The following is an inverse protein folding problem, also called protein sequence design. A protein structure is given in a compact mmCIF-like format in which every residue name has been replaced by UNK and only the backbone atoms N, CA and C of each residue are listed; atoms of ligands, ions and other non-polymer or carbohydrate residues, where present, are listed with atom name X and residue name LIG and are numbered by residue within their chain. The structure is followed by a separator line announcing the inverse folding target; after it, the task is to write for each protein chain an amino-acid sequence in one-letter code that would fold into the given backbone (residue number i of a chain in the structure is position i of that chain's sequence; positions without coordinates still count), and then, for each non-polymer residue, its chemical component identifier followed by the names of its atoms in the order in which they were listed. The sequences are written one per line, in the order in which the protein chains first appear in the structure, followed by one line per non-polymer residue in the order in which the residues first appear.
data_IF_372505102816
#
_entry.id   IF_372505102816
#
_cell.length_a   1.000
_cell.length_b   1.000
_cell.length_c   1.000
_cell.angle_alpha   90.00
_cell.angle_beta   90.00
_cell.angle_gamma   90.00
#
_symmetry.space_group_name_H-M   'P 1'
#
loop_
_entity.id
_entity.type
_entity.pdbx_description
1 polymer ?
#
# COMPACT_ATOMS: atom_id res chain seq x y z
N UNK A 1 19.15 -20.19 -12.62
CA UNK A 1 19.11 -20.35 -13.98
C UNK A 1 20.69 -20.53 -14.56
N UNK A 2 21.57 -19.63 -13.99
CA UNK A 2 22.86 -20.11 -14.69
C UNK A 2 23.52 -21.34 -14.42
N UNK A 3 23.81 -21.98 -13.14
CA UNK A 3 23.47 -22.76 -12.82
C UNK A 3 23.67 -24.33 -13.36
N UNK A 4 22.04 -24.07 -14.18
CA UNK A 4 21.49 -24.96 -15.11
C UNK A 4 21.83 -24.91 -16.04
N UNK A 5 22.48 -23.77 -16.75
CA UNK A 5 23.24 -23.66 -18.04
C UNK A 5 24.32 -23.90 -18.05
N UNK A 6 25.11 -23.67 -16.99
CA UNK A 6 26.71 -24.11 -17.10
C UNK A 6 26.26 -26.02 -17.56
N UNK A 7 25.73 -26.57 -16.03
CA UNK A 7 25.35 -27.45 -16.30
C UNK A 7 25.63 -28.40 -17.69
N UNK A 8 24.07 -27.82 -17.99
CA UNK A 8 23.67 -28.21 -19.63
C UNK A 8 25.02 -28.18 -20.62
N UNK A 9 25.76 -27.27 -20.23
CA UNK A 9 26.51 -26.49 -21.76
C UNK A 9 27.59 -27.80 -21.60
N UNK A 10 28.50 -28.10 -20.29
CA UNK A 10 29.11 -29.06 -19.73
C UNK A 10 28.53 -30.35 -20.01
N UNK A 11 27.68 -31.08 -19.95
CA UNK A 11 27.39 -32.11 -20.51
C UNK A 11 27.52 -32.21 -22.01
N UNK A 12 26.86 -31.25 -22.60
CA UNK A 12 27.35 -30.92 -24.03
C UNK A 12 28.90 -31.21 -24.55
N UNK A 13 29.37 -30.13 -24.37
CA UNK A 13 30.76 -30.21 -24.22
C UNK A 13 31.79 -31.76 -24.12
N UNK A 14 31.37 -32.51 -22.95
CA UNK A 14 31.87 -33.44 -22.53
C UNK A 14 31.35 -34.24 -24.14
N UNK A 15 29.91 -34.34 -24.09
CA UNK A 15 29.36 -35.17 -25.17
C UNK A 15 30.05 -35.13 -26.28
N UNK A 16 30.42 -34.50 -26.64
CA UNK A 16 30.94 -33.74 -27.72
C UNK A 16 32.91 -33.83 -28.10
N UNK A 17 33.76 -34.16 -26.64
CA UNK A 17 34.72 -34.37 -26.42
C UNK A 17 34.98 -36.24 -26.75
N UNK A 18 34.31 -36.52 -26.05
CA UNK A 18 33.55 -38.32 -26.17
C UNK A 18 33.75 -38.71 -27.56
N UNK A 19 32.63 -38.04 -28.19
CA UNK A 19 32.59 -38.39 -29.48
C UNK A 19 33.62 -38.12 -30.56
N UNK A 20 34.57 -37.42 -30.55
CA UNK A 20 35.45 -36.73 -31.06
C UNK A 20 36.93 -37.70 -30.56
N UNK A 21 37.30 -38.26 -29.05
CA UNK A 21 37.69 -39.46 -29.11
C UNK A 21 37.69 -40.45 -29.60
N UNK A 22 36.24 -41.37 -29.89
CA UNK A 22 35.41 -42.29 -30.35
C UNK A 22 36.07 -42.15 -31.93
N UNK A 23 35.96 -40.97 -32.43
CA UNK A 23 35.77 -41.01 -34.16
C UNK A 23 37.68 -41.19 -34.19
N UNK A 24 38.38 -41.02 -33.50
CA UNK A 24 39.99 -40.58 -33.42
C UNK A 24 40.11 -42.01 -33.28
N UNK A 25 39.96 -42.79 -32.20
CA UNK A 25 40.10 -44.06 -32.33
C UNK A 25 39.64 -45.05 -33.00
N UNK A 26 38.65 -45.28 -33.98
CA UNK A 26 38.15 -45.89 -34.47
C UNK A 26 39.13 -45.54 -36.30
N UNK A 27 39.61 -44.05 -36.39
CA UNK A 27 40.60 -44.06 -37.53
C UNK A 27 41.52 -44.12 -37.12
N UNK A 28 42.09 -44.47 -36.05
CA UNK A 28 43.55 -44.96 -35.52
C UNK A 28 43.11 -46.56 -35.91
N UNK A 29 42.13 -47.08 -35.53
CA UNK A 29 42.09 -48.86 -35.54
C UNK A 29 42.35 -49.20 -36.83
N UNK A 30 41.32 -48.52 -37.68
CA UNK A 30 41.20 -48.44 -39.48
C UNK A 30 42.31 -48.47 -39.88
N UNK A 31 43.44 -47.37 -39.64
CA UNK A 31 44.47 -47.17 -40.06
C UNK A 31 45.57 -48.19 -39.95
N UNK A 32 45.86 -48.67 -38.35
CA UNK A 32 46.49 -49.94 -37.74
C UNK A 32 46.10 -51.32 -38.84
N UNK A 33 44.42 -51.38 -39.10
CA UNK A 33 44.27 -52.51 -39.83
C UNK A 33 44.45 -52.70 -41.04
N UNK A 34 44.58 -50.99 -41.36
CA UNK A 34 44.86 -51.23 -43.14
C UNK A 34 46.43 -51.11 -43.33
N UNK A 35 46.95 -50.96 -42.41
CA UNK A 35 48.51 -50.99 -42.42
C UNK A 35 48.93 -52.78 -42.59
N UNK A 36 48.55 -52.99 -41.32
CA UNK A 36 48.38 -54.47 -40.95
C UNK A 36 48.02 -55.50 -42.44
N UNK A 37 47.09 -55.47 -43.15
CA UNK A 37 46.19 -55.81 -44.41
C UNK A 37 47.13 -55.82 -45.49
N UNK A 38 48.12 -54.38 -45.96
CA UNK A 38 48.91 -54.44 -46.88
C UNK A 38 50.17 -54.87 -46.60
N UNK A 39 50.49 -55.21 -45.44
CA UNK A 39 52.20 -55.66 -44.84
C UNK A 39 51.53 -57.20 -44.76
N UNK A 40 50.40 -57.42 -44.89
CA UNK A 40 50.31 -58.84 -45.32
C UNK A 40 49.90 -59.73 -46.57
N UNK A 41 49.44 -58.94 -46.92
CA UNK A 41 49.48 -58.98 -48.75
C UNK A 41 50.86 -59.05 -48.96
N UNK A 42 51.78 -58.24 -49.05
CA UNK A 42 53.14 -58.12 -49.25
C UNK A 42 54.30 -59.10 -48.68
N UNK A 43 53.67 -59.44 -47.87
CA UNK A 43 54.42 -60.49 -47.20
C UNK A 43 54.19 -61.95 -47.94
N UNK A 44 52.85 -62.01 -48.13
CA UNK A 44 52.41 -63.47 -49.39
C UNK A 44 52.63 -63.27 -50.71
N UNK A 45 53.54 -61.98 -50.70
CA UNK A 45 53.97 -61.94 -52.54
C UNK A 45 55.11 -61.81 -52.47
N UNK A 46 56.11 -61.09 -51.39
CA UNK A 46 57.62 -61.52 -50.88
C UNK A 46 57.80 -61.45 -49.92
N UNK A 47 58.04 -62.48 -49.20
CA UNK A 47 59.04 -62.94 -47.58
C UNK A 47 59.67 -61.46 -47.37
N UNK A 48 60.67 -61.12 -47.79
CA UNK A 48 61.69 -60.82 -46.84
C UNK A 48 61.05 -59.05 -47.24
N UNK A 49 60.43 -58.54 -48.64
CA UNK A 49 60.04 -56.83 -48.62
C UNK A 49 58.40 -57.19 -47.24
N UNK A 50 58.30 -57.47 -47.15
CA UNK A 50 57.05 -57.93 -46.19
C UNK A 50 57.27 -57.83 -44.66
N UNK A 51 58.54 -58.43 -44.15
CA UNK A 51 59.11 -58.01 -43.22
C UNK A 51 59.57 -56.82 -42.88
N UNK A 52 60.42 -56.36 -43.89
CA UNK A 52 60.89 -54.99 -43.86
C UNK A 52 59.99 -54.31 -43.29
N UNK A 53 58.99 -53.81 -44.35
CA UNK A 53 57.86 -52.98 -43.78
C UNK A 53 57.37 -53.31 -42.64
N UNK A 54 57.19 -54.67 -42.26
CA UNK A 54 56.37 -55.09 -41.02
C UNK A 54 57.60 -54.08 -39.74
N UNK A 55 58.73 -54.79 -40.09
CA UNK A 55 60.26 -53.74 -39.03
C UNK A 55 59.98 -52.69 -39.18
N UNK A 56 59.59 -51.85 -39.98
CA UNK A 56 59.21 -50.11 -40.17
C UNK A 56 58.33 -49.64 -39.67
N UNK A 57 57.25 -50.35 -39.87
CA UNK A 57 56.21 -50.01 -39.03
C UNK A 57 55.93 -50.09 -38.04
N UNK A 58 56.63 -50.95 -37.65
CA UNK A 58 56.55 -51.34 -35.76
C UNK A 58 57.74 -51.29 -35.12
N UNK A 59 58.89 -50.83 -35.50
CA UNK A 59 60.02 -50.10 -35.09
C UNK A 59 60.72 -48.87 -35.67
N UNK A 60 59.73 -48.55 -36.55
CA UNK A 60 59.99 -46.91 -36.32
C UNK A 60 61.77 -46.70 -36.97
N UNK A 61 61.57 -45.48 -37.68
CA UNK A 61 62.53 -44.89 -38.24
C UNK A 61 63.96 -44.52 -37.48
N UNK A 62 64.99 -45.93 -37.50
CA UNK A 62 65.99 -45.67 -37.05
C UNK A 62 66.95 -46.34 -37.74
N UNK A 63 67.63 -45.04 -38.57
CA UNK A 63 69.11 -45.70 -39.27
C UNK A 63 68.90 -45.52 -41.17
N UNK A 64 69.66 -44.47 -41.16
CA UNK A 64 69.78 -43.82 -42.59
C UNK A 64 70.03 -44.85 -43.73
N UNK A 65 70.04 -46.36 -44.04
CA UNK A 65 70.18 -47.42 -44.76
C UNK A 65 69.54 -48.55 -45.55
N UNK A 66 68.16 -47.76 -45.89
CA UNK A 66 67.51 -48.48 -46.61
C UNK A 66 66.42 -47.85 -47.99
N UNK A 67 67.26 -47.17 -48.81
CA UNK A 67 66.95 -46.56 -49.94
C UNK A 67 67.32 -47.57 -51.14
N UNK A 68 66.60 -48.99 -50.48
CA UNK A 68 66.02 -49.63 -51.65
C UNK A 68 64.82 -49.26 -52.55
N UNK A 69 65.21 -49.09 -53.78
CA UNK A 69 64.00 -48.21 -54.43
C UNK A 69 62.54 -49.03 -54.23
N UNK A 70 61.85 -48.95 -52.92
CA UNK A 70 60.45 -49.77 -52.82
C UNK A 70 59.51 -49.13 -54.19
N UNK A 71 60.06 -48.11 -54.94
CA UNK A 71 59.11 -47.66 -56.03
C UNK A 71 59.23 -48.47 -57.26
N UNK A 72 60.46 -49.34 -57.03
CA UNK A 72 60.47 -50.44 -58.25
C UNK A 72 59.82 -51.85 -57.61
N UNK A 73 60.01 -52.28 -55.88
CA UNK A 73 59.20 -53.39 -55.98
C UNK A 73 57.60 -53.32 -56.10
N UNK A 74 57.10 -52.39 -56.06
CA UNK A 74 56.32 -51.75 -55.98
C UNK A 74 55.30 -51.86 -57.06
N UNK A 75 56.34 -51.46 -57.93
CA UNK A 75 55.92 -51.61 -59.36
C UNK A 75 56.04 -53.30 -59.88
N UNK A 76 57.35 -53.99 -59.73
CA UNK A 76 57.14 -55.25 -59.96
C UNK A 76 56.08 -56.56 -59.11
N UNK A 77 55.54 -55.71 -58.10
CA UNK A 77 54.39 -56.62 -57.23
C UNK A 77 52.76 -55.66 -58.08
N UNK A 78 53.13 -55.10 -58.94
CA UNK A 78 52.01 -54.75 -59.68
C UNK A 78 51.04 -53.24 -59.56
N UNK A 79 51.97 -52.58 -58.65
CA UNK A 79 51.58 -51.61 -58.22
C UNK A 79 51.71 -50.19 -59.27
N UNK A 80 51.42 -50.01 -60.03
CA UNK A 80 52.31 -48.66 -60.54
C UNK A 80 51.23 -47.53 -60.23
N UNK A 81 52.29 -46.13 -60.15
CA UNK A 81 52.19 -45.13 -59.89
C UNK A 81 50.96 -43.89 -60.48
N UNK A 82 50.56 -45.14 -61.45
CA UNK A 82 49.34 -44.20 -62.58
C UNK A 82 48.13 -45.81 -62.37
N UNK A 83 47.96 -46.64 -62.24
CA UNK A 83 47.00 -47.49 -62.24
C UNK A 83 45.66 -47.25 -61.60
N UNK A 84 44.60 -47.56 -62.03
CA UNK A 84 42.99 -47.56 -61.67
C UNK A 84 43.68 -48.22 -60.36
N UNK A 85 44.26 -48.80 -60.05
CA UNK A 85 44.47 -49.38 -58.31
C UNK A 85 44.94 -48.61 -57.36
N UNK A 86 45.86 -47.92 -57.81
CA UNK A 86 46.07 -46.53 -56.87
C UNK A 86 44.91 -45.48 -56.78
N UNK A 87 43.85 -45.17 -57.38
CA UNK A 87 42.62 -44.43 -57.62
C UNK A 87 41.77 -45.34 -56.55
N UNK A 88 41.69 -46.77 -56.64
CA UNK A 88 40.53 -47.32 -55.96
C UNK A 88 41.12 -47.66 -54.48
N UNK A 89 42.05 -47.91 -54.44
CA UNK A 89 43.20 -48.18 -52.83
C UNK A 89 43.26 -46.50 -51.98
N UNK A 90 42.71 -45.40 -52.69
CA UNK A 90 43.33 -44.17 -52.00
C UNK A 90 41.92 -43.33 -52.19
N UNK A 91 41.28 -43.62 -53.17
CA UNK A 91 40.17 -42.93 -52.96
C UNK A 91 38.99 -43.56 -52.33
N UNK A 92 38.91 -44.82 -51.87
CA UNK A 92 37.93 -45.07 -51.05
C UNK A 92 38.39 -44.38 -49.58
N UNK A 93 39.64 -44.12 -49.04
CA UNK A 93 39.62 -43.61 -47.91
C UNK A 93 39.28 -42.30 -47.99
N UNK A 94 39.98 -41.27 -49.32
CA UNK A 94 39.10 -39.86 -49.27
C UNK A 94 37.67 -39.74 -48.88
N UNK A 95 37.17 -40.69 -49.60
CA UNK A 95 35.53 -40.31 -49.58
C UNK A 95 35.13 -40.88 -47.94
N UNK A 96 36.04 -42.26 -47.44
CA UNK A 96 35.43 -42.45 -45.92
C UNK A 96 35.83 -41.16 -45.39
N UNK A 97 37.11 -40.85 -45.26
CA UNK A 97 37.20 -39.39 -44.77
C UNK A 97 36.25 -38.24 -44.90
N UNK A 98 36.16 -38.13 -45.89
CA UNK A 98 34.90 -37.04 -46.41
C UNK A 98 33.90 -37.10 -46.07
N UNK A 99 33.05 -38.43 -45.88
CA UNK A 99 32.12 -38.80 -45.03
C UNK A 99 31.95 -38.69 -43.58
N UNK A 100 33.41 -39.11 -43.17
CA UNK A 100 33.59 -38.75 -41.49
C UNK A 100 33.52 -37.71 -41.02
N UNK A 101 34.25 -36.60 -41.73
CA UNK A 101 34.14 -35.60 -41.87
C UNK A 101 32.96 -34.54 -41.89
N UNK A 102 31.82 -35.08 -42.89
CA UNK A 102 30.63 -34.73 -43.22
C UNK A 102 29.62 -34.71 -41.69
N UNK A 103 29.90 -36.04 -41.12
CA UNK A 103 29.07 -36.36 -40.10
C UNK A 103 29.30 -35.49 -38.93
N UNK A 104 30.76 -35.71 -38.58
CA UNK A 104 30.99 -34.53 -37.59
C UNK A 104 31.01 -32.77 -37.83
N UNK A 105 30.75 -32.55 -39.24
CA UNK A 105 30.42 -30.79 -39.55
C UNK A 105 28.57 -31.26 -39.24
N UNK A 106 28.11 -32.01 -39.02
CA UNK A 106 26.33 -32.11 -39.34
C UNK A 106 26.27 -32.19 -37.77
N UNK A 107 26.98 -32.97 -36.59
CA UNK A 107 26.62 -33.61 -35.21
C UNK A 107 27.38 -31.91 -34.88
N UNK A 108 28.38 -31.49 -35.52
CA UNK A 108 28.93 -30.58 -34.21
C UNK A 108 27.88 -29.17 -34.62
N UNK A 109 26.88 -28.57 -36.16
CA UNK A 109 26.08 -27.67 -36.43
C UNK A 109 24.88 -28.14 -35.73
N UNK A 110 24.40 -29.40 -35.48
CA UNK A 110 23.47 -29.60 -34.27
C UNK A 110 23.71 -29.35 -33.25
N UNK A 111 24.25 -29.48 -32.52
CA UNK A 111 24.88 -29.10 -31.22
C UNK A 111 24.83 -27.89 -30.99
N UNK A 112 25.34 -27.62 -31.49
CA UNK A 112 25.17 -25.41 -31.85
C UNK A 112 24.24 -25.03 -32.01
N UNK A 113 23.03 -25.67 -32.61
CA UNK A 113 21.28 -25.29 -33.29
C UNK A 113 21.02 -26.02 -31.51
N UNK A 114 21.05 -26.62 -30.93
CA UNK A 114 20.57 -26.95 -29.77
C UNK A 114 20.99 -26.16 -28.63
N UNK A 115 22.25 -25.24 -28.55
CA UNK A 115 22.62 -24.77 -27.50
C UNK A 115 22.15 -23.30 -27.47
N UNK A 116 22.19 -22.63 -29.03
CA UNK A 116 21.42 -21.70 -29.07
C UNK A 116 20.30 -21.71 -29.03
N UNK A 117 19.31 -22.51 -29.56
CA UNK A 117 17.59 -22.71 -29.12
C UNK A 117 17.35 -22.66 -27.31
N UNK A 118 18.34 -23.42 -26.92
CA UNK A 118 18.12 -23.19 -25.71
C UNK A 118 18.32 -21.96 -24.31
N UNK A 119 19.42 -21.48 -25.00
CA UNK A 119 19.79 -20.35 -24.65
C UNK A 119 18.74 -18.93 -25.03
N UNK A 120 18.38 -18.95 -26.24
CA UNK A 120 17.37 -18.10 -26.69
C UNK A 120 15.83 -18.74 -25.94
N UNK A 121 15.49 -19.70 -25.69
CA UNK A 121 14.44 -19.83 -24.67
C UNK A 121 14.11 -19.73 -23.62
N UNK A 122 15.42 -19.46 -23.04
CA UNK A 122 15.64 -19.05 -21.36
C UNK A 122 15.95 -17.74 -21.58
N UNK A 123 16.64 -17.08 -22.04
CA UNK A 123 16.53 -15.73 -22.55
C UNK A 123 14.82 -15.25 -22.43
N UNK A 124 13.90 -15.73 -23.59
CA UNK A 124 13.34 -15.23 -23.83
C UNK A 124 11.62 -15.19 -23.23
N UNK A 125 11.96 -16.56 -22.58
CA UNK A 125 11.17 -16.85 -20.89
C UNK A 125 11.65 -15.72 -19.43
N UNK A 126 12.71 -15.03 -19.64
CA UNK A 126 13.26 -14.66 -18.69
C UNK A 126 12.93 -12.98 -19.22
N UNK A 127 12.84 -12.87 -20.39
CA UNK A 127 12.41 -11.57 -20.79
C UNK A 127 10.86 -11.58 -19.98
N UNK A 128 9.80 -12.28 -20.66
CA UNK A 128 8.35 -11.94 -20.51
C UNK A 128 8.15 -12.14 -18.47
N UNK A 129 8.91 -12.99 -18.23
CA UNK A 129 8.93 -12.68 -16.48
C UNK A 129 9.18 -11.41 -16.05
N UNK A 130 10.36 -10.58 -16.89
CA UNK A 130 10.39 -9.59 -15.71
C UNK A 130 9.25 -8.59 -16.96
N UNK A 131 8.82 -8.57 -18.06
CA UNK A 131 7.95 -7.67 -18.40
C UNK A 131 6.89 -8.16 -17.92
N UNK A 132 5.95 -9.34 -16.86
CA UNK A 132 5.44 -9.31 -16.15
C UNK A 132 5.47 -8.71 -15.32
N UNK A 133 6.59 -8.89 -14.22
CA UNK A 133 6.90 -8.38 -13.10
C UNK A 133 6.74 -6.77 -12.84
N UNK A 134 7.29 -5.90 -14.30
CA UNK A 134 7.09 -4.60 -14.62
C UNK A 134 5.56 -4.22 -14.84
N UNK A 135 4.79 -5.15 -15.38
CA UNK A 135 3.15 -4.85 -14.93
C UNK A 135 2.96 -4.51 -14.04
N UNK A 136 3.29 -5.66 -13.24
CA UNK A 136 2.95 -5.71 -12.07
C UNK A 136 2.82 -4.69 -10.94
N UNK A 137 4.19 -4.52 -10.77
CA UNK A 137 5.16 -2.83 -10.39
C UNK A 137 4.05 -1.87 -10.69
N UNK A 138 4.14 -1.38 -12.05
CA UNK A 138 3.39 -0.49 -12.60
C UNK A 138 2.09 -0.73 -12.41
N UNK A 139 1.22 -1.01 -12.12
CA UNK A 139 -0.08 -2.04 -11.79
C UNK A 139 -0.34 -1.02 -10.11
N UNK A 140 1.05 -2.14 -9.18
CA UNK A 140 0.86 -1.63 -7.42
C UNK A 140 1.43 0.16 -7.72
N UNK A 141 2.60 0.72 -8.69
CA UNK A 141 2.21 2.03 -8.04
C UNK A 141 1.06 3.01 -8.30
N UNK A 142 0.29 2.36 -9.85
CA UNK A 142 -0.92 3.20 -10.16
C UNK A 142 -1.94 3.09 -8.71
N UNK A 143 -2.06 2.15 -8.29
CA UNK A 143 -2.82 2.12 -6.96
C UNK A 143 -2.29 3.42 -5.55
N UNK A 144 -1.16 2.94 -5.97
CA UNK A 144 -0.50 3.93 -4.35
C UNK A 144 -0.34 5.13 -4.61
N UNK A 145 -0.05 5.70 -6.07
CA UNK A 145 -0.64 6.75 -6.45
C UNK A 145 -2.15 7.25 -6.56
N UNK A 146 -2.89 6.87 -6.80
CA UNK A 146 -4.64 7.11 -6.36
C UNK A 146 -4.77 7.08 -5.20
N UNK A 147 -4.22 6.26 -4.34
CA UNK A 147 -4.47 6.43 -3.30
C UNK A 147 -3.70 7.45 -2.14
N UNK A 148 -2.29 7.97 -2.56
CA UNK A 148 -1.79 9.35 -1.94
C UNK A 148 -2.13 10.43 -2.51
N UNK A 149 -2.91 10.40 -3.81
CA UNK A 149 -3.84 11.48 -3.95
C UNK A 149 -5.15 11.91 -3.79
N UNK A 150 -5.79 10.64 -3.23
CA UNK A 150 -6.95 10.69 -2.42
C UNK A 150 -6.61 11.08 -0.89
N UNK A 151 -5.43 11.01 -0.25
CA UNK A 151 -5.49 11.34 0.96
C UNK A 151 -4.42 12.99 0.93
N UNK A 152 -4.20 12.97 -0.03
CA UNK A 152 -3.74 14.62 0.00
C UNK A 152 -5.03 15.55 -0.83
N UNK A 153 -5.73 15.43 -1.04
CA UNK A 153 -7.23 15.94 -1.16
C UNK A 153 -8.04 16.00 -0.11
N UNK A 154 -8.11 14.57 0.39
CA UNK A 154 -8.91 14.48 2.05
C UNK A 154 -8.14 15.48 3.24
N UNK A 155 -6.54 15.47 3.26
CA UNK A 155 -5.28 16.05 4.43
C UNK A 155 -5.97 17.66 3.28
N UNK A 156 -6.04 18.52 2.45
CA UNK A 156 -6.46 19.56 1.71
C UNK A 156 -7.59 19.92 2.29
N UNK A 157 -8.76 18.90 2.04
CA UNK A 157 -10.08 19.54 2.17
C UNK A 157 -10.14 19.74 3.80
N UNK A 158 -9.60 18.53 4.79
CA UNK A 158 -9.22 18.80 6.27
C UNK A 158 -8.98 20.41 6.74
N UNK A 159 -7.40 20.71 6.08
CA UNK A 159 -6.98 21.92 6.53
C UNK A 159 -8.14 23.42 6.24
N UNK A 160 -8.69 22.91 4.58
CA UNK A 160 -9.86 24.05 4.68
C UNK A 160 -10.41 24.13 5.70
N UNK A 161 -11.25 23.38 5.89
CA UNK A 161 -12.56 23.00 6.89
C UNK A 161 -11.81 24.03 8.04
N UNK A 162 -10.42 23.05 8.65
CA UNK A 162 -9.90 23.77 9.78
C UNK A 162 -10.01 25.29 9.85
N UNK A 163 -9.25 25.77 9.11
CA UNK A 163 -9.39 27.79 8.48
C UNK A 163 -10.69 28.07 8.78
N UNK A 164 -11.83 27.66 7.92
CA UNK A 164 -12.75 28.19 7.98
C UNK A 164 -13.86 28.06 9.50
N UNK A 165 -13.91 26.64 10.06
CA UNK A 165 -14.59 26.54 11.43
C UNK A 165 -12.93 27.78 12.58
N UNK A 166 -12.29 27.85 12.18
CA UNK A 166 -11.58 29.21 13.04
C UNK A 166 -11.43 30.22 13.04
N UNK A 167 -12.02 30.79 11.78
CA UNK A 167 -12.10 32.15 11.19
C UNK A 167 -13.68 33.05 11.57
N UNK A 168 -14.48 31.85 11.74
CA UNK A 168 -15.97 31.99 11.90
C UNK A 168 -16.02 32.90 13.28
N UNK A 169 -15.97 32.29 13.69
CA UNK A 169 -15.78 32.88 15.36
C UNK A 169 -14.59 33.72 15.68
N UNK A 170 -13.54 33.50 15.16
CA UNK A 170 -12.45 34.90 15.23
C UNK A 170 -13.14 36.19 14.80
N UNK A 171 -13.80 36.46 13.45
CA UNK A 171 -14.31 37.02 12.82
C UNK A 171 -15.05 38.01 14.00
N UNK A 172 -16.06 36.96 14.43
CA UNK A 172 -17.02 37.33 15.75
C UNK A 172 -16.85 38.11 16.61
N UNK A 173 -15.43 37.58 17.63
CA UNK A 173 -14.99 38.00 18.50
C UNK A 173 -14.79 39.51 18.09
N UNK A 174 -13.47 39.85 17.01
CA UNK A 174 -12.81 40.63 16.15
C UNK A 174 -14.09 41.81 16.25
N UNK A 175 -15.63 41.67 15.79
CA UNK A 175 -16.17 42.69 15.61
C UNK A 175 -17.11 42.71 17.38
N UNK A 176 -17.25 42.04 17.86
CA UNK A 176 -17.83 42.24 19.24
C UNK A 176 -16.39 42.87 20.13
N UNK A 177 -15.16 43.00 20.08
CA UNK A 177 -13.96 44.09 20.40
C UNK A 177 -14.58 45.58 20.09
N UNK A 178 -14.43 45.26 18.84
CA UNK A 178 -14.24 46.76 17.73
C UNK A 178 -15.48 47.55 18.64
N UNK A 179 -16.46 46.73 17.98
CA UNK A 179 -18.33 46.85 18.94
C UNK A 179 -17.93 47.78 20.69
N UNK A 180 -17.27 47.17 21.41
CA UNK A 180 -17.22 47.27 22.56
C UNK A 180 -16.18 48.26 23.07
N UNK A 181 -14.94 48.41 21.77
CA UNK A 181 -14.16 49.96 21.71
C UNK A 181 -14.88 51.54 21.41
N UNK A 182 -15.68 51.05 20.72
CA UNK A 182 -16.16 52.11 19.68
C UNK A 182 -17.15 52.36 21.06
N UNK A 183 -17.84 51.58 22.07
CA UNK A 183 -18.87 51.69 23.37
C UNK A 183 -18.36 52.61 24.10
N UNK A 184 -16.95 51.97 24.42
CA UNK A 184 -16.10 52.89 25.51
C UNK A 184 -15.68 54.25 25.41
N UNK A 185 -15.42 54.59 23.80
CA UNK A 185 -15.06 55.95 22.99
C UNK A 185 -16.17 57.01 23.67
N UNK A 186 -17.52 56.04 22.86
CA UNK A 186 -18.40 57.05 23.03
C UNK A 186 -19.02 57.61 24.46
N UNK A 187 -18.68 56.52 25.39
CA UNK A 187 -19.00 56.80 26.86
C UNK A 187 -18.13 57.56 27.17
N UNK A 188 -16.50 57.67 27.18
CA UNK A 188 -15.44 58.21 27.29
C UNK A 188 -15.62 60.06 26.87
N UNK A 189 -16.02 60.13 25.47
CA UNK A 189 -16.37 61.35 25.13
C UNK A 189 -17.70 62.06 26.25
N UNK A 190 -18.71 61.39 26.46
CA UNK A 190 -19.65 61.77 27.01
C UNK A 190 -19.65 62.30 28.42
N UNK A 191 -18.02 61.27 29.09
CA UNK A 191 -17.94 61.55 30.31
C UNK A 191 -16.73 62.95 30.62
N UNK A 192 -16.20 63.28 29.36
CA UNK A 192 -15.68 64.44 29.02
C UNK A 192 -16.54 65.68 28.46
N UNK A 193 -17.17 65.46 27.65
CA UNK A 193 -18.01 66.64 27.61
C UNK A 193 -18.82 67.03 29.22
N UNK A 194 -19.05 66.17 29.94
CA UNK A 194 -19.97 66.44 31.11
C UNK A 194 -18.93 66.81 32.31
N UNK A 195 -17.54 66.75 31.97
CA UNK A 195 -16.64 67.46 33.02
C UNK A 195 -16.39 68.89 32.48
N UNK A 196 -16.53 69.19 30.81
CA UNK A 196 -16.29 70.83 30.51
C UNK A 196 -17.69 71.51 30.83
N UNK A 197 -18.85 70.60 30.74
CA UNK A 197 -20.11 71.50 31.66
C UNK A 197 -20.05 71.77 33.27
N UNK A 198 -19.27 70.77 33.67
CA UNK A 198 -19.48 70.59 35.41
C UNK A 198 -18.48 72.06 35.77
N UNK A 199 -17.87 72.91 35.11
CA UNK A 199 -17.03 74.46 35.11
C UNK A 199 -17.68 75.08 34.84
N UNK A 200 -18.85 75.25 34.52
CA UNK A 200 -19.87 77.03 34.65
C UNK A 200 -20.98 76.25 35.11
N UNK A 201 -21.41 77.25 36.30
CA UNK A 201 -22.73 77.17 37.12
C UNK A 201 -24.11 77.52 36.36
N UNK A 202 -24.71 76.77 36.29
CA UNK A 202 -25.85 76.94 36.41
C UNK A 202 -26.65 75.85 37.19
N UNK A 203 -27.49 76.41 37.89
CA UNK A 203 -28.54 75.12 38.84
C UNK A 203 -30.08 75.35 37.97
N UNK A 204 -30.11 73.99 38.53
CA UNK A 204 -32.08 73.56 38.11
C UNK A 204 -32.07 73.27 36.58
N UNK A 205 -32.01 71.72 36.16
CA UNK A 205 -33.44 71.10 36.33
C UNK A 205 -33.19 68.94 36.42
N UNK A 206 -33.43 68.81 37.09
CA UNK A 206 -33.10 67.54 37.80
C UNK A 206 -33.48 66.57 36.92
N UNK A 207 -33.09 65.59 36.37
CA UNK A 207 -33.27 64.32 36.59
C UNK A 207 -34.74 63.64 35.67
N UNK A 208 -34.43 63.10 34.71
CA UNK A 208 -34.94 62.26 33.95
C UNK A 208 -34.56 61.77 32.54
N UNK A 209 -33.41 62.47 31.92
CA UNK A 209 -32.71 61.72 31.05
C UNK A 209 -30.66 60.80 30.81
N UNK A 210 -30.76 60.92 32.05
CA UNK A 210 -29.50 60.44 32.51
C UNK A 210 -28.95 58.82 32.92
N UNK A 211 -30.12 58.50 33.39
CA UNK A 211 -30.12 56.97 33.69
C UNK A 211 -30.61 55.81 32.34
N UNK A 212 -31.24 56.34 31.76
CA UNK A 212 -31.62 55.24 30.73
C UNK A 212 -30.62 55.17 29.45
N UNK A 213 -30.52 55.95 29.58
CA UNK A 213 -28.84 56.09 28.30
C UNK A 213 -27.81 54.88 28.83
N UNK A 214 -27.24 55.35 29.95
CA UNK A 214 -25.91 54.77 30.62
C UNK A 214 -25.97 53.25 31.17
N UNK A 215 -27.73 52.70 31.82
CA UNK A 215 -27.53 51.43 31.49
C UNK A 215 -27.88 50.74 30.28
N UNK A 216 -28.26 51.35 29.09
CA UNK A 216 -28.55 50.52 27.79
C UNK A 216 -27.32 50.38 27.03
N UNK A 217 -25.91 51.16 27.31
CA UNK A 217 -24.76 51.40 27.18
C UNK A 217 -24.23 50.44 27.79
N UNK A 218 -24.02 50.00 29.25
CA UNK A 218 -23.49 49.25 29.89
C UNK A 218 -23.82 47.63 29.87
N UNK A 219 -25.58 47.30 29.29
CA UNK A 219 -25.93 46.35 29.21
C UNK A 219 -25.47 45.51 27.86
N UNK A 220 -25.54 46.66 26.58
CA UNK A 220 -24.17 46.52 25.53
C UNK A 220 -23.28 45.78 25.43
N UNK A 221 -22.03 46.81 26.60
CA UNK A 221 -20.95 46.28 26.49
C UNK A 221 -20.46 44.47 27.37
N UNK A 222 -21.86 44.55 28.62
CA UNK A 222 -21.65 42.92 29.27
C UNK A 222 -22.17 41.95 27.97
N UNK A 223 -23.12 42.48 27.22
CA UNK A 223 -23.43 41.23 26.17
C UNK A 223 -22.59 41.12 24.82
N UNK A 224 -21.57 42.28 24.55
CA UNK A 224 -20.67 41.75 23.83
C UNK A 224 -19.29 41.43 24.51
N UNK A 225 -18.83 41.66 26.21
CA UNK A 225 -18.26 40.74 26.51
C UNK A 225 -18.84 39.27 26.66
N UNK A 226 -19.52 38.80 27.02
CA UNK A 226 -20.51 37.30 26.65
C UNK A 226 -20.53 36.86 25.78
N UNK A 227 -20.30 37.61 24.42
CA UNK A 227 -19.95 37.24 23.20
C UNK A 227 -18.66 36.64 23.26
N UNK A 228 -17.87 37.47 23.63
CA UNK A 228 -16.70 37.45 23.48
C UNK A 228 -16.15 36.17 24.12
N UNK A 229 -16.49 35.51 25.20
CA UNK A 229 -16.18 34.59 25.97
C UNK A 229 -16.74 33.44 25.40
N UNK A 230 -18.22 33.63 24.85
CA UNK A 230 -19.05 32.40 23.75
C UNK A 230 -17.81 32.14 23.01
N UNK A 231 -17.43 33.24 22.13
CA UNK A 231 -16.74 32.60 21.15
C UNK A 231 -15.12 31.95 21.12
N UNK A 232 -14.70 32.66 22.36
CA UNK A 232 -13.45 31.83 22.96
C UNK A 232 -13.55 30.70 23.34
N UNK A 233 -14.73 30.29 24.23
CA UNK A 233 -14.93 29.27 24.39
C UNK A 233 -15.25 27.84 22.85
N UNK A 234 -16.03 28.65 22.04
CA UNK A 234 -16.21 27.57 20.84
C UNK A 234 -14.59 27.36 20.46
N UNK A 235 -13.34 28.34 20.48
CA UNK A 235 -12.62 28.09 19.52
C UNK A 235 -11.73 27.17 20.61
N UNK A 236 -11.47 26.96 21.73
CA UNK A 236 -11.06 26.13 22.98
C UNK A 236 -11.86 24.84 22.57
N UNK A 237 -12.71 24.57 22.36
CA UNK A 237 -13.83 23.98 22.11
C UNK A 237 -13.53 23.11 21.38
N UNK A 238 -13.12 23.41 20.01
CA UNK A 238 -13.01 23.14 19.25
C UNK A 238 -11.78 22.13 18.57
N UNK A 239 -10.56 23.46 19.18
CA UNK A 239 -8.99 23.20 19.24
C UNK A 239 -9.14 21.70 20.44
N UNK A 240 -10.02 21.85 21.18
CA UNK A 240 -9.70 20.01 22.04
C UNK A 240 -10.28 19.16 21.43
N UNK A 241 -11.08 19.35 20.69
CA UNK A 241 -11.53 17.94 19.89
C UNK A 241 -10.97 17.74 18.72
N UNK A 242 -10.74 18.95 17.76
CA UNK A 242 -9.44 18.64 17.12
C UNK A 242 -8.46 17.96 17.66
N UNK A 243 -7.74 18.43 18.76
CA UNK A 243 -6.56 17.35 19.12
C UNK A 243 -6.20 15.93 19.20
N UNK A 244 -8.14 16.04 20.05
CA UNK A 244 -8.73 14.55 20.56
C UNK A 244 -8.58 13.61 19.16
N UNK A 245 -9.08 14.43 18.18
CA UNK A 245 -9.18 13.06 16.61
C UNK A 245 -8.15 13.27 16.13
N UNK A 246 -6.62 14.26 16.30
CA UNK A 246 -5.89 14.08 15.89
C UNK A 246 -5.09 12.90 16.36
N UNK A 247 -5.20 12.54 17.80
CA UNK A 247 -3.92 11.66 18.67
C UNK A 247 -5.11 9.95 18.36
N UNK A 248 -6.40 10.08 18.37
CA UNK A 248 -6.76 8.86 18.14
C UNK A 248 -6.52 8.13 16.84
N UNK A 249 -6.48 9.24 15.59
CA UNK A 249 -6.07 8.56 14.17
C UNK A 249 -4.96 8.50 13.90
N UNK A 250 -4.06 8.88 15.09
CA UNK A 250 -2.07 8.55 14.88
C UNK A 250 -2.53 6.92 15.47
N UNK A 251 -3.35 6.62 16.04
CA UNK A 251 -3.22 5.59 16.90
C UNK A 251 -2.64 5.60 17.92
N UNK A 252 -1.85 6.81 18.73
CA UNK A 252 -0.97 7.27 19.80
C UNK A 252 -2.05 6.88 21.40
N UNK A 253 -2.91 6.95 21.15
CA UNK A 253 -3.76 6.81 22.44
C UNK A 253 -3.69 5.12 22.77
N UNK A 254 -3.03 4.89 24.31
CA UNK A 254 -3.07 3.85 25.03
C UNK A 254 -4.62 4.06 25.69
N UNK A 255 -5.63 3.24 25.33
CA UNK A 255 -6.53 2.78 26.51
C UNK A 255 -6.43 2.34 27.85
N UNK A 256 -6.90 2.87 28.24
CA UNK A 256 -7.07 2.41 30.24
C UNK A 256 -8.09 1.68 29.86
N UNK A 257 -8.11 -0.26 29.84
CA UNK A 257 -9.70 -0.38 29.70
C UNK A 257 -9.63 -0.71 30.95
N UNK A 258 -11.56 -0.58 31.34
CA UNK A 258 -11.24 -1.22 32.82
C UNK A 258 -12.59 -2.04 33.05
N UNK A 259 -13.40 -2.75 33.49
CA UNK A 259 -14.73 -3.23 33.67
C UNK A 259 -15.80 -2.17 34.04
N UNK A 260 -16.39 -1.74 33.46
CA UNK A 260 -17.78 -1.00 33.21
C UNK A 260 -18.99 -1.32 33.43
N UNK A 261 -19.50 -1.01 34.62
CA UNK A 261 -21.24 -1.59 34.57
C UNK A 261 -21.86 -0.73 33.41
N UNK A 262 -22.36 -1.82 32.42
CA UNK A 262 -23.05 -0.84 31.35
C UNK A 262 -24.48 0.05 31.82
N UNK A 263 -25.25 -0.36 32.96
CA UNK A 263 -26.68 0.29 33.45
C UNK A 263 -25.54 1.92 34.17
N UNK A 264 -24.71 1.55 35.00
CA UNK A 264 -24.14 2.59 35.19
C UNK A 264 -23.19 3.32 34.73
N UNK A 265 -22.93 3.24 34.01
CA UNK A 265 -22.19 4.27 32.36
C UNK A 265 -23.51 4.99 31.67
N UNK A 266 -24.60 4.22 31.52
CA UNK A 266 -25.58 4.45 30.78
C UNK A 266 -26.24 5.97 31.42
N UNK A 267 -26.71 6.06 32.79
CA UNK A 267 -26.85 6.65 34.04
C UNK A 267 -26.19 7.79 33.81
N UNK A 268 -24.93 7.83 34.08
CA UNK A 268 -23.48 8.85 34.07
C UNK A 268 -24.01 9.69 32.87
N UNK A 269 -23.84 9.12 31.46
CA UNK A 269 -24.03 9.43 30.41
C UNK A 269 -25.25 10.66 30.34
N UNK A 270 -26.38 10.13 30.84
CA UNK A 270 -27.44 10.67 30.90
C UNK A 270 -27.53 12.07 31.82
N UNK A 271 -26.86 11.74 33.25
CA UNK A 271 -26.05 12.96 34.23
C UNK A 271 -25.40 14.25 33.46
N UNK A 272 -24.43 13.49 32.35
CA UNK A 272 -23.38 14.62 31.89
C UNK A 272 -23.80 15.25 30.95
N UNK A 273 -25.21 14.85 29.92
CA UNK A 273 -25.56 15.46 28.78
C UNK A 273 -26.10 16.82 28.93
N UNK A 274 -25.46 17.90 28.55
CA UNK A 274 -26.18 19.12 28.87
C UNK A 274 -27.85 18.90 28.27
N UNK A 275 -28.79 19.67 29.40
CA UNK A 275 -30.09 19.24 28.60
C UNK A 275 -30.32 20.58 27.95
N UNK A 276 -30.34 20.06 26.72
CA UNK A 276 -30.75 21.32 25.42
C UNK A 276 -32.41 21.32 25.70
N UNK A 277 -33.05 22.30 25.58
CA UNK A 277 -34.64 22.43 24.80
C UNK A 277 -35.69 21.52 26.06
N UNK A 278 -35.02 21.39 26.76
CA UNK A 278 -36.13 20.44 27.85
C UNK A 278 -36.32 18.79 27.55
N UNK A 279 -35.84 18.49 26.32
CA UNK A 279 -35.33 17.02 26.15
C UNK A 279 -35.95 16.09 27.20
N UNK A 280 -36.44 14.93 27.07
CA UNK A 280 -36.37 13.96 28.10
C UNK A 280 -35.46 12.55 27.48
N UNK A 281 -34.81 12.18 28.11
CA UNK A 281 -33.91 10.77 27.98
C UNK A 281 -34.18 10.33 29.03
N UNK A 282 -34.83 8.51 28.31
CA UNK A 282 -34.98 7.43 29.17
C UNK A 282 -33.92 6.68 29.02
N UNK A 283 -33.75 5.85 29.88
CA UNK A 283 -32.76 4.64 29.81
C UNK A 283 -33.57 3.11 30.22
N UNK A 284 -32.96 2.16 29.48
CA UNK A 284 -33.25 1.14 29.81
C UNK A 284 -32.19 -0.19 29.78
N UNK A 285 -31.74 -1.05 30.59
CA UNK A 285 -30.85 -2.06 30.63
C UNK A 285 -31.63 -3.83 30.31
N UNK A 286 -31.16 -4.18 30.14
CA UNK A 286 -31.72 -5.70 30.21
C UNK A 286 -31.29 -6.16 31.21
N UNK A 287 -29.95 -6.44 31.01
CA UNK A 287 -29.29 -7.05 32.87
C UNK A 287 -28.20 -5.84 33.21
N UNK A 288 -29.04 -5.23 34.59
CA UNK A 288 -28.03 -4.37 35.41
C UNK A 288 -27.13 -4.83 36.10
N UNK A 289 -26.37 -6.08 35.98
CA UNK A 289 -25.51 -6.31 36.58
C UNK A 289 -24.22 -6.78 35.06
N UNK A 290 -24.55 -6.17 33.85
CA UNK A 290 -23.59 -6.33 32.49
C UNK A 290 -22.19 -5.59 32.75
N UNK A 291 -21.27 -6.48 32.29
CA UNK A 291 -20.24 -5.47 32.22
C UNK A 291 -19.17 -5.54 30.91
N UNK A 292 -18.56 -4.41 30.68
CA UNK A 292 -18.27 -4.20 29.37
C UNK A 292 -16.66 -3.79 29.89
N UNK A 293 -15.52 -4.20 29.32
CA UNK A 293 -14.52 -3.98 29.29
C UNK A 293 -14.01 -2.60 28.48
N UNK A 294 -13.59 -1.60 28.82
CA UNK A 294 -13.41 -0.53 27.96
C UNK A 294 -12.84 0.85 28.64
N UNK A 295 -11.99 1.91 28.12
CA UNK A 295 -11.84 2.64 28.88
C UNK A 295 -13.11 3.74 29.04
N UNK A 296 -13.47 4.44 30.18
CA UNK A 296 -14.97 4.94 30.38
C UNK A 296 -14.89 6.26 30.23
N UNK A 297 -13.58 6.97 30.35
CA UNK A 297 -13.14 8.64 30.15
C UNK A 297 -13.39 8.66 28.46
N UNK A 298 -12.69 7.98 27.89
CA UNK A 298 -13.08 7.79 26.35
C UNK A 298 -14.74 7.58 26.12
N UNK A 299 -15.38 6.38 26.29
CA UNK A 299 -16.54 5.91 25.79
C UNK A 299 -17.41 6.40 26.20
N UNK A 300 -17.21 7.24 27.37
CA UNK A 300 -18.44 8.65 28.34
C UNK A 300 -18.61 9.90 27.01
N UNK A 301 -17.42 10.30 26.93
CA UNK A 301 -17.24 11.08 25.57
C UNK A 301 -18.05 10.97 24.34
N UNK A 302 -17.56 9.88 24.07
CA UNK A 302 -18.34 9.13 22.48
C UNK A 302 -19.69 8.87 23.09
N UNK A 303 -20.10 8.56 23.92
CA UNK A 303 -21.92 8.52 24.04
C UNK A 303 -22.33 9.88 24.37
N UNK A 304 -21.72 10.92 25.01
CA UNK A 304 -22.23 12.44 25.47
C UNK A 304 -22.25 12.74 23.81
N UNK A 305 -21.89 12.99 22.94
CA UNK A 305 -21.84 13.22 21.75
C UNK A 305 -22.82 12.82 21.08
N UNK A 306 -22.67 11.69 21.03
CA UNK A 306 -24.35 10.91 19.94
C UNK A 306 -25.64 11.39 20.70
N UNK A 307 -25.55 11.59 22.04
CA UNK A 307 -27.13 11.41 23.19
C UNK A 307 -26.75 13.13 22.60
N UNK A 308 -26.35 13.99 22.79
CA UNK A 308 -26.41 16.02 22.70
C UNK A 308 -26.78 15.72 21.63
N UNK A 309 -26.33 15.25 20.25
CA UNK A 309 -26.83 15.22 19.05
C UNK A 309 -28.14 15.00 18.57
N UNK A 310 -28.82 13.83 19.43
CA UNK A 310 -30.00 13.56 19.88
C UNK A 310 -31.22 13.99 20.26
N UNK A 311 -30.53 14.70 21.03
CA UNK A 311 -31.04 15.59 22.11
C UNK A 311 -31.61 16.79 22.08
N UNK A 312 -30.73 17.58 20.80
CA UNK A 312 -31.09 19.14 20.06
C UNK A 312 -31.92 19.12 19.31
N UNK A 313 -32.67 18.22 18.67
CA UNK A 313 -33.40 18.11 17.60
C UNK A 313 -35.07 17.36 18.13
N UNK A 314 -34.84 16.75 19.03
CA UNK A 314 -35.81 15.89 19.57
C UNK A 314 -36.81 16.19 21.06
N UNK A 315 -37.80 15.99 21.31
CA UNK A 315 -38.50 15.76 22.27
C UNK A 315 -37.98 15.03 23.68
N UNK A 316 -37.72 13.73 22.66
CA UNK A 316 -37.53 12.30 23.66
C UNK A 316 -36.53 11.41 22.73
N UNK A 317 -35.57 11.02 24.08
CA UNK A 317 -34.04 10.07 23.16
C UNK A 317 -34.67 9.01 24.26
N UNK A 318 -34.36 7.63 23.89
CA UNK A 318 -34.66 6.67 24.57
C UNK A 318 -33.27 5.96 24.15
N UNK A 319 -32.79 5.78 25.32
CA UNK A 319 -31.40 4.38 25.31
C UNK A 319 -31.79 2.92 25.85
N UNK A 320 -31.60 1.91 24.94
CA UNK A 320 -31.96 1.25 25.32
C UNK A 320 -30.93 -0.03 25.02
N UNK A 321 -30.13 -0.77 26.15
CA UNK A 321 -29.16 -1.78 25.87
C UNK A 321 -29.57 -3.09 26.57
N UNK A 322 -29.16 -3.95 25.53
CA UNK A 322 -29.53 -4.92 25.36
C UNK A 322 -28.11 -5.93 25.45
N UNK A 323 -27.61 -6.58 26.34
CA UNK A 323 -26.63 -7.17 26.52
C UNK A 323 -27.06 -8.81 26.69
N UNK A 324 -26.48 -9.55 26.28
CA UNK A 324 -25.84 -10.81 26.32
C UNK A 324 -24.72 -11.54 26.50
N UNK A 325 -24.72 -13.03 26.78
CA UNK A 325 -23.24 -13.66 26.97
C UNK A 325 -21.88 -13.44 26.14
N UNK A 326 -22.35 -12.18 24.97
CA UNK A 326 -21.32 -12.56 23.70
C UNK A 326 -21.13 -11.31 23.34
N UNK A 327 -22.34 -10.00 23.35
CA UNK A 327 -22.20 -8.63 23.16
C UNK A 327 -23.49 -7.95 23.78
N UNK A 328 -23.23 -7.08 23.94
CA UNK A 328 -24.39 -5.49 24.48
C UNK A 328 -24.28 -4.49 23.34
N UNK A 329 -25.60 -4.75 23.00
CA UNK A 329 -26.09 -3.50 21.90
C UNK A 329 -26.60 -2.71 22.64
N UNK A 330 -25.92 -1.19 22.44
CA UNK A 330 -26.88 -0.12 22.78
C UNK A 330 -27.16 0.71 21.97
N UNK A 331 -28.78 0.65 21.89
CA UNK A 331 -29.35 1.89 20.54
C UNK A 331 -30.08 3.20 21.51
N UNK A 332 -29.95 4.20 20.59
CA UNK A 332 -29.95 5.61 21.23
C UNK A 332 -30.98 5.62 19.95
N UNK A 333 -32.41 6.24 20.18
CA UNK A 333 -33.18 6.68 19.33
C UNK A 333 -33.66 7.94 19.70
N UNK A 334 -34.15 8.61 18.57
CA UNK A 334 -34.68 10.17 18.67
C UNK A 334 -35.98 9.90 17.92
N UNK A 335 -36.71 11.33 18.65
CA UNK A 335 -38.10 11.04 17.89
C UNK A 335 -37.70 12.28 17.14
N UNK A 336 -36.73 13.02 16.91
CA UNK A 336 -36.29 14.07 15.52
C UNK A 336 -36.60 14.43 14.38
N UNK A 337 -36.05 15.19 13.51
CA UNK A 337 -36.41 15.46 11.65
C UNK A 337 -36.01 14.41 10.69
N UNK A 338 -34.67 13.66 11.75
CA UNK A 338 -34.16 12.43 11.09
C UNK A 338 -32.77 12.71 10.05
N UNK A 339 -33.06 12.18 9.19
CA UNK A 339 -31.18 12.34 8.50
C UNK A 339 -31.95 12.57 7.01
N UNK A 340 -31.66 12.99 5.98
CA UNK A 340 -31.85 12.56 4.54
C UNK A 340 -31.57 12.02 4.18
N UNK A 341 -31.47 10.92 3.24
CA UNK A 341 -30.93 9.24 3.25
C UNK A 341 -29.65 9.89 2.48
N UNK A 342 -29.49 10.06 1.92
CA UNK A 342 -28.26 10.90 0.72
C UNK A 342 -27.24 11.03 2.03
N UNK A 343 -27.43 11.56 3.24
CA UNK A 343 -26.44 11.98 4.25
C UNK A 343 -26.24 11.07 5.50
N UNK A 344 -27.21 10.09 5.26
CA UNK A 344 -26.84 8.45 6.21
C UNK A 344 -25.72 8.55 6.73
N UNK A 345 -25.02 7.95 4.89
CA UNK A 345 -23.53 7.40 4.83
C UNK A 345 -22.40 8.09 5.62
N UNK A 346 -22.60 9.58 5.14
CA UNK A 346 -22.02 11.00 5.39
C UNK A 346 -21.53 10.91 6.67
N UNK A 347 -22.37 11.01 7.82
CA UNK A 347 -22.76 11.40 9.12
C UNK A 347 -21.80 11.30 9.60
N UNK A 348 -20.97 9.88 10.10
CA UNK A 348 -19.56 10.25 10.57
C UNK A 348 -18.53 10.73 9.87
N UNK A 349 -18.63 11.40 9.09
CA UNK A 349 -17.63 12.05 7.99
C UNK A 349 -16.86 13.02 8.65
N UNK A 350 -15.97 13.64 8.82
CA UNK A 350 -15.12 14.69 9.32
C UNK A 350 -16.12 15.98 8.67
N UNK A 351 -16.35 16.87 9.97
CA UNK A 351 -17.17 18.75 9.59
C UNK A 351 -18.30 17.87 8.45
N UNK A 352 -18.67 17.38 8.55
CA UNK A 352 -20.13 16.83 8.17
C UNK A 352 -21.31 17.36 9.32
N UNK A 353 -21.69 18.49 8.93
CA UNK A 353 -22.77 18.98 10.21
C UNK A 353 -24.00 19.48 9.15
N UNK A 354 -24.95 18.88 9.36
CA UNK A 354 -26.52 18.62 8.97
C UNK A 354 -26.94 20.40 8.76
N UNK A 355 -26.60 20.87 9.51
CA UNK A 355 -27.06 22.22 9.91
C UNK A 355 -26.46 23.62 9.40
N UNK A 356 -27.42 24.24 9.33
CA UNK A 356 -26.68 25.84 8.94
C UNK A 356 -25.23 26.75 9.73
N UNK A 357 -24.78 27.77 9.07
CA UNK A 357 -23.14 28.20 9.79
C UNK A 357 -23.23 28.66 11.00
N UNK A 358 -24.61 29.10 11.53
CA UNK A 358 -25.12 28.78 12.68
C UNK A 358 -24.66 28.12 14.17
N UNK A 359 -24.91 27.15 13.94
CA UNK A 359 -24.65 26.03 15.06
C UNK A 359 -23.72 25.56 15.56
N UNK A 360 -23.75 25.54 17.44
CA UNK A 360 -22.30 24.98 17.46
C UNK A 360 -21.92 24.15 17.28
N UNK A 361 -22.03 23.38 15.88
CA UNK A 361 -21.64 21.87 15.72
C UNK A 361 -19.95 22.15 15.07
N UNK A 362 -19.52 21.48 14.97
CA UNK A 362 -18.14 21.09 14.57
C UNK A 362 -18.01 20.51 13.28
N UNK A 363 -19.06 19.22 13.29
CA UNK A 363 -18.73 18.01 12.35
C UNK A 363 -18.15 17.35 13.13
N UNK A 364 -17.06 17.89 14.51
CA UNK A 364 -16.08 16.73 14.49
C UNK A 364 -16.70 15.33 15.53
N UNK A 365 -17.87 15.87 16.43
CA UNK A 365 -18.20 14.69 17.01
C UNK A 365 -18.57 13.66 17.21
N UNK A 366 -19.59 13.13 16.17
CA UNK A 366 -19.93 11.68 15.81
C UNK A 366 -18.70 11.24 14.64
N UNK A 367 -17.62 11.80 14.09
CA UNK A 367 -16.60 11.15 13.65
C UNK A 367 -15.39 10.61 15.04
N UNK A 368 -15.58 11.61 15.97
CA UNK A 368 -14.46 11.25 17.09
C UNK A 368 -15.21 9.98 17.53
N UNK A 369 -16.62 9.86 18.08
CA UNK A 369 -17.38 8.94 18.78
C UNK A 369 -17.16 7.62 18.02
N UNK A 370 -17.40 7.59 16.36
CA UNK A 370 -17.25 6.81 15.75
C UNK A 370 -15.69 6.05 16.03
N UNK A 371 -14.64 6.80 15.81
CA UNK A 371 -13.16 6.28 16.16
C UNK A 371 -13.21 6.13 17.55
N UNK A 372 -13.23 6.71 18.47
CA UNK A 372 -13.42 6.04 20.05
C UNK A 372 -14.08 4.64 20.38
N UNK A 373 -15.18 4.85 19.23
CA UNK A 373 -16.10 2.97 19.50
C UNK A 373 -15.21 2.13 18.68
N UNK A 374 -14.72 2.25 17.48
CA UNK A 374 -14.24 1.41 16.88
C UNK A 374 -12.27 1.25 17.41
N UNK A 375 -11.90 1.84 18.21
CA UNK A 375 -10.68 2.02 18.99
C UNK A 375 -11.07 0.46 20.21
N UNK A 376 -12.14 0.97 20.99
CA UNK A 376 -12.90 -0.54 21.95
C UNK A 376 -13.49 -1.65 20.94
N UNK A 377 -12.88 -1.56 20.20
CA UNK A 377 -13.33 -3.06 19.11
C UNK A 377 -14.96 -2.86 18.87
N UNK A 378 -15.66 -1.71 19.04
CA UNK A 378 -17.14 -1.70 18.87
C UNK A 378 -17.74 -1.52 17.36
N UNK A 379 -18.76 -1.39 16.80
CA UNK A 379 -19.21 -0.57 15.65
C UNK A 379 -20.40 0.10 16.03
N UNK A 380 -20.06 1.38 15.14
CA UNK A 380 -21.48 2.41 15.17
C UNK A 380 -22.45 2.41 14.01
N UNK A 381 -23.75 2.39 14.07
CA UNK A 381 -24.12 2.78 12.66
C UNK A 381 -25.53 3.49 13.05
N UNK A 382 -26.42 4.41 11.91
CA UNK A 382 -27.03 4.76 11.83
C UNK A 382 -28.47 4.37 11.09
N UNK A 383 -29.59 4.95 11.53
CA UNK A 383 -30.69 4.98 10.75
C UNK A 383 -32.03 5.72 10.57
N UNK A 384 -33.07 5.85 10.21
CA UNK A 384 -33.98 6.73 10.19
C UNK A 384 -34.88 5.99 11.17
N UNK A 385 -35.77 6.41 11.97
CA UNK A 385 -36.82 4.88 12.68
C UNK A 385 -37.63 4.91 11.44
N UNK A 386 -38.54 3.67 11.28
CA UNK A 386 -39.39 2.86 10.59
C UNK A 386 -40.33 3.74 10.50
N UNK A 387 -41.26 4.45 12.00
CA UNK A 387 -42.23 5.49 12.13
C UNK A 387 -41.84 7.12 11.29
N UNK A 388 -40.92 6.56 10.52
CA UNK A 388 -40.44 8.26 10.19
C UNK A 388 -40.17 9.82 10.75
N UNK A 389 -39.42 9.39 11.86
CA UNK A 389 -39.77 10.28 13.22
C UNK A 389 -37.83 9.71 13.65
N UNK A 390 -37.14 10.88 13.73
CA UNK A 390 -36.16 10.92 14.04
C UNK A 390 -35.00 9.58 13.97
N UNK A 391 -33.88 9.54 14.42
CA UNK A 391 -32.84 8.71 14.20
C UNK A 391 -32.34 7.39 15.51
N UNK A 392 -32.32 6.21 15.07
CA UNK A 392 -31.46 5.26 15.45
C UNK A 392 -30.20 5.12 15.20
N UNK A 393 -29.62 5.68 16.71
CA UNK A 393 -27.90 4.96 16.64
C UNK A 393 -27.83 3.76 17.25
N UNK A 394 -27.18 2.60 16.81
CA UNK A 394 -26.86 1.16 17.36
C UNK A 394 -25.03 1.06 17.75
N UNK A 395 -24.58 0.92 18.55
CA UNK A 395 -23.35 0.64 19.14
C UNK A 395 -23.50 -1.12 19.42
N UNK A 396 -22.44 -1.75 19.32
CA UNK A 396 -21.79 -3.24 19.61
C UNK A 396 -21.00 -3.14 19.62
#
# INVERSE_FOLDING_TARGET
MERALKKRLYVYTIGMFLATVVVVSVITIYYEYRVRYMATTLYGADKEAGKQLLYILFYGRQGNTVTADYSAILQEAGYTRNGAWYMFLYGGEYIAFAVIIGIMVILLTFAIYNIVKIGHNDVYSYMNKLKEDNENISKELGAYRTYMEKRNRQLQDFTENIAHQIKTPLTALSLSLDMMEEQLNVNMSQLQINSDISGEKSEAETGKGFTDTGLSNNEKLINNLNECFRQTYRIRDFITRLLKLSRMESGKIVLTEDDINVNEFINEVISEVPVVNNCNITSYCNDEDYFINADEEWLLEAFINIVQNCSEEAENVDINAVCNADKCIITIKDDGNGIAKDKLDNIFNRFESGKSYNSLHTGIGLNLSKLIIEAHHGSVSVNNNEDGRGVSFRII
#
